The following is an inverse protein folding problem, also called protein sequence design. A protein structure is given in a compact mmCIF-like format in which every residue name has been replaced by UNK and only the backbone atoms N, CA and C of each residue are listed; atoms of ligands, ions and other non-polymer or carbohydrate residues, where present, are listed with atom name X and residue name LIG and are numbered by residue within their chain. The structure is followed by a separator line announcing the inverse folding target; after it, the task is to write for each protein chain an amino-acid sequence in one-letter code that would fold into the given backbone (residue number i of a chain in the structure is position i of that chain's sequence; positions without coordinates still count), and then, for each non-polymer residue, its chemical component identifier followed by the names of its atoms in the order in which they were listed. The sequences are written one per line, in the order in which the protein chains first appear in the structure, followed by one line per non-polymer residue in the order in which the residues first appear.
data_IF_183241423647
#
_entry.id   IF_183241423647
#
_cell.length_a   1.000
_cell.length_b   1.000
_cell.length_c   1.000
_cell.angle_alpha   90.00
_cell.angle_beta   90.00
_cell.angle_gamma   90.00
#
_symmetry.space_group_name_H-M   'P 1'
#
loop_
_entity.id
_entity.type
_entity.pdbx_description
1 polymer ?
#
# COMPACT_ATOMS: atom_id res chain seq x y z
N UNK A 1 11.97 3.09 33.07
CA UNK A 1 11.84 4.08 32.56
C UNK A 1 12.48 5.23 31.48
N UNK A 2 13.59 5.28 31.39
CA UNK A 2 14.45 5.77 30.29
C UNK A 2 13.99 4.68 29.05
N UNK A 3 13.69 3.72 28.76
CA UNK A 3 13.37 2.63 27.81
C UNK A 3 12.56 2.94 26.95
N UNK A 4 11.03 2.93 27.89
CA UNK A 4 10.22 3.55 27.50
C UNK A 4 9.70 4.73 26.98
N UNK A 5 10.02 6.15 27.55
CA UNK A 5 10.61 7.23 27.04
C UNK A 5 11.21 7.00 25.56
N UNK A 6 11.94 6.68 25.09
CA UNK A 6 12.48 6.30 24.32
C UNK A 6 11.87 5.49 23.12
N UNK A 7 11.26 4.73 23.76
CA UNK A 7 10.31 3.91 22.35
C UNK A 7 9.04 5.01 22.24
N UNK A 8 8.48 5.61 23.21
CA UNK A 8 7.36 6.49 22.56
C UNK A 8 7.54 7.46 21.76
N UNK A 9 8.92 8.33 21.98
CA UNK A 9 9.55 9.45 21.20
C UNK A 9 9.77 8.81 19.95
N UNK A 10 10.39 7.57 19.66
CA UNK A 10 10.43 7.16 18.16
C UNK A 10 9.60 6.95 17.30
N UNK A 11 8.03 5.97 18.15
CA UNK A 11 6.84 6.01 17.31
C UNK A 11 6.17 7.21 17.25
N UNK A 12 6.46 8.66 18.21
CA UNK A 12 6.08 9.86 17.86
C UNK A 12 6.49 10.32 16.22
N UNK A 13 7.53 10.34 16.39
CA UNK A 13 8.38 10.74 15.74
C UNK A 13 8.09 10.21 14.08
N UNK A 14 8.10 8.83 14.44
CA UNK A 14 7.61 8.21 12.41
C UNK A 14 6.05 8.71 12.57
N UNK A 15 4.78 8.58 13.74
CA UNK A 15 3.54 9.15 13.05
C UNK A 15 3.63 10.87 12.42
N UNK A 16 4.45 11.62 12.81
CA UNK A 16 4.64 13.14 12.91
C UNK A 16 4.86 13.04 11.34
N UNK A 17 6.15 11.99 11.02
CA UNK A 17 6.83 12.36 9.73
C UNK A 17 5.75 11.70 8.58
N UNK A 18 5.24 10.64 9.11
CA UNK A 18 4.26 9.94 8.14
C UNK A 18 3.27 11.13 7.71
N UNK A 19 2.52 12.11 8.89
CA UNK A 19 1.68 12.85 8.57
C UNK A 19 1.84 13.86 7.89
N UNK A 20 3.44 14.38 8.17
CA UNK A 20 3.74 15.74 7.32
C UNK A 20 3.69 15.34 5.85
N UNK A 21 4.33 14.14 5.27
CA UNK A 21 4.87 13.65 4.22
C UNK A 21 3.81 13.27 3.55
N UNK A 22 2.08 12.82 4.41
CA UNK A 22 0.81 12.62 3.48
C UNK A 22 -0.02 14.31 3.11
N UNK A 23 0.41 14.93 4.23
CA UNK A 23 0.14 16.19 3.58
C UNK A 23 0.49 17.18 2.34
N UNK A 24 1.44 16.67 2.73
CA UNK A 24 2.82 17.50 1.69
C UNK A 24 2.84 16.86 -0.01
N UNK A 25 2.44 15.37 -0.01
CA UNK A 25 1.73 15.11 -1.68
C UNK A 25 0.72 15.20 -1.15
N UNK A 26 -0.55 15.66 -0.51
CA UNK A 26 -1.90 15.95 -1.14
C UNK A 26 -2.18 17.29 -1.27
N UNK A 27 -0.99 18.37 -1.15
CA UNK A 27 -0.73 19.55 -1.25
C UNK A 27 -0.02 20.08 -2.92
N UNK A 28 -0.59 20.82 -3.62
CA UNK A 28 -0.14 21.27 -5.00
C UNK A 28 1.36 22.00 -4.93
N UNK A 29 1.30 22.83 -3.90
CA UNK A 29 2.66 23.59 -3.25
C UNK A 29 2.21 23.22 -1.81
N UNK A 30 3.83 22.45 -1.65
CA UNK A 30 3.88 21.38 -0.39
C UNK A 30 4.88 22.96 0.25
N UNK A 31 4.43 23.37 1.31
CA UNK A 31 5.04 24.17 2.49
C UNK A 31 6.54 23.45 3.04
N UNK A 32 7.57 24.42 3.29
CA UNK A 32 8.93 23.47 3.98
C UNK A 32 8.16 22.76 4.90
N UNK A 33 9.09 21.76 5.18
CA UNK A 33 9.19 20.56 6.73
C UNK A 33 9.00 21.39 7.83
N UNK A 34 9.61 22.40 8.06
CA UNK A 34 9.38 22.76 9.27
C UNK A 34 8.78 23.94 9.67
N UNK A 35 7.83 24.40 8.53
CA UNK A 35 6.64 25.14 8.72
C UNK A 35 5.15 24.19 9.10
N UNK A 36 5.73 22.77 8.05
CA UNK A 36 4.46 22.04 8.27
C UNK A 36 4.54 21.56 9.69
N UNK A 37 5.42 21.63 10.54
CA UNK A 37 5.85 20.94 12.02
C UNK A 37 5.49 22.14 12.76
N UNK A 38 6.03 23.14 12.68
CA UNK A 38 5.62 23.97 13.22
C UNK A 38 4.03 23.98 13.54
N UNK A 39 2.92 24.10 12.46
CA UNK A 39 1.57 24.32 12.06
C UNK A 39 0.63 23.13 12.94
N UNK A 40 1.26 21.65 12.66
CA UNK A 40 0.75 20.41 13.56
C UNK A 40 0.91 20.43 14.67
N UNK A 41 2.12 20.82 15.38
CA UNK A 41 2.48 20.57 16.82
C UNK A 41 1.31 21.15 17.86
N UNK A 42 0.93 22.84 17.88
CA UNK A 42 -0.10 23.12 18.35
C UNK A 42 -1.19 22.36 18.33
N UNK A 43 -1.62 21.82 17.29
CA UNK A 43 -2.82 21.21 16.96
C UNK A 43 -2.56 19.84 17.54
N UNK A 44 -1.77 18.86 17.51
CA UNK A 44 -1.28 17.86 18.03
C UNK A 44 -1.66 17.96 19.78
N UNK A 45 -0.67 19.22 20.02
CA UNK A 45 -1.17 19.62 21.61
C UNK A 45 -2.54 19.77 22.26
N UNK A 46 -3.03 20.71 21.37
CA UNK A 46 -4.18 21.23 21.86
C UNK A 46 -5.10 19.96 22.18
N UNK A 47 -5.26 18.84 21.05
CA UNK A 47 -5.87 17.62 21.21
C UNK A 47 -5.17 16.33 22.09
N UNK A 48 -4.06 16.12 22.41
CA UNK A 48 -3.92 15.79 23.51
C UNK A 48 -3.86 16.58 25.07
N UNK A 49 -4.28 17.70 25.13
CA UNK A 49 -4.57 18.61 26.31
C UNK A 49 -5.55 17.77 27.25
N UNK A 50 -6.91 17.33 26.75
CA UNK A 50 -8.01 16.55 27.39
C UNK A 50 -7.36 15.24 28.32
N UNK A 51 -6.22 14.42 27.66
CA UNK A 51 -5.45 13.50 28.34
C UNK A 51 -5.12 13.72 29.61
N UNK A 52 -4.28 14.68 29.71
CA UNK A 52 -3.73 15.05 30.74
C UNK A 52 -4.68 15.31 32.21
N UNK A 53 -5.74 15.19 32.02
CA UNK A 53 -6.78 15.92 32.86
C UNK A 53 -6.74 14.57 34.43
N UNK A 54 -7.61 15.17 35.07
CA UNK A 54 -7.40 13.93 36.35
C UNK A 54 -8.37 12.58 36.22
N UNK A 55 -8.89 12.66 34.77
CA UNK A 55 -10.35 11.63 33.77
C UNK A 55 -9.62 11.62 32.67
N UNK A 56 -8.19 11.68 32.30
CA UNK A 56 -7.46 11.65 31.53
C UNK A 56 -7.03 9.37 31.28
N UNK A 57 -7.02 9.34 31.96
CA UNK A 57 -7.06 7.57 31.96
C UNK A 57 -8.03 7.45 31.22
N UNK A 58 -9.26 7.56 32.15
CA UNK A 58 -10.43 6.97 31.45
C UNK A 58 -10.90 6.87 30.03
N UNK A 59 -9.95 8.64 29.45
CA UNK A 59 -10.38 8.65 28.24
C UNK A 59 -9.26 8.32 27.23
N UNK A 60 -7.96 7.82 27.92
CA UNK A 60 -7.24 6.88 26.71
C UNK A 60 -7.87 5.57 26.93
N UNK A 61 -8.26 4.84 27.87
CA UNK A 61 -8.58 3.76 28.15
C UNK A 61 -9.94 3.36 26.99
N UNK A 62 -10.57 4.32 27.06
CA UNK A 62 -11.82 4.40 25.94
C UNK A 62 -11.17 4.70 24.78
N UNK A 63 -10.52 5.53 24.42
CA UNK A 63 -10.06 5.53 23.09
C UNK A 63 -8.80 3.90 22.46
N UNK A 64 -8.05 3.72 23.34
CA UNK A 64 -7.25 2.82 22.84
C UNK A 64 -8.21 1.07 22.83
N UNK A 65 -9.14 0.82 23.78
CA UNK A 65 -9.55 0.24 24.27
C UNK A 65 -10.89 -0.21 23.01
N UNK A 66 -11.77 1.09 22.98
CA UNK A 66 -12.86 0.66 22.51
C UNK A 66 -13.38 1.06 21.21
N UNK A 67 -12.60 2.45 20.81
CA UNK A 67 -13.07 2.96 19.61
C UNK A 67 -11.13 2.34 18.48
N UNK A 68 -9.98 2.58 18.76
CA UNK A 68 -8.91 1.96 17.82
C UNK A 68 -8.75 0.75 17.77
N UNK A 69 -8.43 0.18 18.83
CA UNK A 69 -8.50 -1.56 18.68
C UNK A 69 -9.16 -1.78 17.52
N UNK A 70 -10.11 -1.31 17.30
CA UNK A 70 -11.17 -1.95 15.64
C UNK A 70 -10.96 -1.42 15.04
N UNK A 71 -10.69 0.23 14.65
CA UNK A 71 -10.68 0.74 13.61
C UNK A 71 -9.43 0.79 12.77
N UNK A 72 -8.38 0.75 13.91
CA UNK A 72 -7.13 0.35 13.09
C UNK A 72 -6.80 -0.90 12.23
N UNK A 73 -7.72 -1.73 12.37
CA UNK A 73 -7.89 -3.29 11.59
C UNK A 73 -8.53 -2.35 10.16
N UNK A 74 -9.24 -1.81 9.88
CA UNK A 74 -9.98 -1.23 8.61
C UNK A 74 -9.14 -0.97 7.55
N UNK A 75 -8.14 0.38 7.57
CA UNK A 75 -7.20 0.81 6.76
C UNK A 75 -6.61 -0.56 6.51
N UNK A 76 -5.71 -1.11 7.18
CA UNK A 76 -5.10 -2.44 6.33
C UNK A 76 -5.47 -3.50 5.64
N UNK A 77 -7.18 -3.61 6.06
CA UNK A 77 -8.07 -4.25 5.74
C UNK A 77 -8.16 -4.34 4.11
N UNK A 78 -8.32 -2.89 4.10
CA UNK A 78 -8.83 -2.99 2.56
C UNK A 78 -8.16 -2.29 1.59
N UNK A 79 -6.60 -1.91 2.01
CA UNK A 79 -5.42 -1.93 1.60
C UNK A 79 -5.27 -3.57 1.05
N UNK A 80 -4.95 -4.53 1.79
CA UNK A 80 -5.10 -5.62 1.43
C UNK A 80 -5.70 -6.37 0.46
N UNK A 81 -7.06 -5.68 0.73
CA UNK A 81 -8.33 -6.37 0.36
C UNK A 81 -8.38 -5.92 -1.61
N UNK A 82 -7.57 -4.40 -1.55
CA UNK A 82 -7.54 -3.60 -2.92
C UNK A 82 -6.08 -4.14 -3.83
N UNK A 83 -5.14 -4.22 -2.92
CA UNK A 83 -4.00 -4.86 -3.59
C UNK A 83 -4.39 -7.04 -4.21
N UNK A 84 -5.32 -6.80 -3.27
CA UNK A 84 -5.29 -8.94 -3.69
C UNK A 84 -6.26 -8.84 -4.85
N UNK A 85 -7.80 -8.16 -4.94
CA UNK A 85 -8.95 -7.58 -5.80
C UNK A 85 -8.20 -7.20 -7.19
N UNK A 86 -8.16 -6.13 -6.80
CA UNK A 86 -8.34 -4.66 -8.26
C UNK A 86 -6.81 -5.15 -8.53
N UNK A 87 -5.75 -4.59 -8.06
CA UNK A 87 -4.72 -4.83 -8.78
C UNK A 87 -3.86 -6.01 -9.04
N UNK A 88 -4.46 -7.14 -7.98
CA UNK A 88 -3.85 -8.36 -8.57
C UNK A 88 -2.83 -8.79 -8.22
N UNK A 89 -2.57 -9.71 -7.26
CA UNK A 89 -1.02 -11.04 -6.49
C UNK A 89 -0.39 -10.55 -7.08
N UNK A 90 -0.62 -11.28 -8.73
CA UNK A 90 0.35 -11.98 -9.36
C UNK A 90 1.31 -10.64 -10.18
N UNK A 91 0.63 -9.40 -10.29
CA UNK A 91 1.16 -8.09 -10.79
C UNK A 91 2.26 -7.62 -9.45
N UNK A 92 1.30 -7.51 -8.59
CA UNK A 92 2.96 -7.34 -7.19
C UNK A 92 3.43 -8.42 -7.29
N UNK A 93 3.83 -9.29 -7.33
CA UNK A 93 5.01 -10.34 -7.66
C UNK A 93 5.73 -9.59 -8.61
N UNK A 94 5.50 -9.57 -9.75
CA UNK A 94 6.17 -9.00 -11.43
C UNK A 94 7.01 -7.39 -10.84
N UNK A 95 6.26 -6.98 -10.31
CA UNK A 95 6.61 -5.50 -9.60
C UNK A 95 7.96 -5.65 -8.58
N UNK A 96 7.83 -6.60 -7.53
CA UNK A 96 8.54 -6.17 -6.45
C UNK A 96 9.56 -7.72 -7.41
N UNK A 97 9.70 -8.42 -8.39
CA UNK A 97 10.93 -9.17 -8.78
C UNK A 97 11.64 -8.07 -10.01
N UNK A 98 11.00 -7.46 -10.29
CA UNK A 98 11.67 -6.34 -11.20
C UNK A 98 12.53 -5.47 -10.19
N UNK A 99 11.89 -4.97 -9.21
CA UNK A 99 12.89 -4.28 -8.23
C UNK A 99 14.06 -4.98 -7.25
N UNK A 100 13.46 -5.99 -6.81
CA UNK A 100 15.24 -6.43 -6.59
C UNK A 100 15.80 -7.06 -7.45
N UNK A 101 15.14 -7.32 -8.82
CA UNK A 101 16.01 -8.36 -10.18
C UNK A 101 16.26 -9.33 -9.57
N UNK A 102 15.19 -10.21 -8.88
CA UNK A 102 15.60 -11.62 -7.68
C UNK A 102 14.03 -11.99 -8.14
N UNK A 103 13.92 -13.20 -8.08
CA UNK A 103 12.22 -14.08 -8.59
C UNK A 103 12.00 -14.11 -7.29
N UNK A 104 10.57 -13.54 -7.03
CA UNK A 104 10.28 -14.06 -5.47
C UNK A 104 9.14 -15.44 -6.07
N UNK A 105 9.51 -16.12 -4.59
CA UNK A 105 9.12 -17.19 -4.54
C UNK A 105 7.15 -17.31 -4.23
N UNK A 106 7.11 -18.24 -5.35
CA UNK A 106 5.54 -18.16 -5.68
C UNK A 106 4.82 -18.37 -3.87
N UNK A 107 5.81 -19.25 -3.25
CA UNK A 107 4.63 -18.90 -1.50
C UNK A 107 4.43 -18.07 -0.91
N UNK A 108 4.78 -16.65 -1.46
CA UNK A 108 4.21 -15.47 -1.15
C UNK A 108 3.05 -15.12 -1.96
N UNK A 109 2.80 -15.34 -2.97
CA UNK A 109 1.14 -15.09 -3.64
C UNK A 109 0.58 -15.33 -2.74
N UNK A 110 0.35 -16.33 -2.60
CA UNK A 110 -1.31 -16.95 -1.82
C UNK A 110 -1.17 -16.31 -0.14
N UNK A 111 -0.35 -15.72 0.45
CA UNK A 111 0.30 -15.21 1.70
C UNK A 111 -0.44 -14.07 1.49
N UNK A 112 -0.57 -13.21 0.51
CA UNK A 112 -0.75 -11.40 0.00
C UNK A 112 -2.20 -11.76 -0.78
N UNK A 113 -2.59 -12.97 -1.26
CA UNK A 113 -4.09 -13.24 -1.76
C UNK A 113 -4.82 -13.38 -0.85
N UNK A 114 -4.60 -14.36 0.19
CA UNK A 114 -6.13 -15.51 1.13
C UNK A 114 -5.38 -14.95 2.52
N UNK A 115 -4.27 -15.26 3.04
CA UNK A 115 -3.95 -15.39 3.97
C UNK A 115 -4.09 -14.38 4.96
N UNK A 116 -3.46 -13.01 4.23
CA UNK A 116 -3.40 -11.73 4.92
C UNK A 116 -4.67 -11.10 5.21
N UNK A 117 -5.71 -11.23 4.39
CA UNK A 117 -6.83 -10.68 4.39
C UNK A 117 -8.00 -11.14 4.92
N UNK A 118 -7.40 -12.83 5.36
CA UNK A 118 -8.17 -13.86 6.03
C UNK A 118 -8.00 -13.82 7.45
N UNK A 119 -6.65 -13.06 7.77
CA UNK A 119 -6.12 -13.13 9.53
C UNK A 119 -6.86 -11.40 10.24
N UNK A 120 -6.98 -10.65 8.85
CA UNK A 120 -7.33 -9.47 9.99
C UNK A 120 -8.68 -9.28 9.86
N UNK A 121 -9.61 -10.11 8.95
CA UNK A 121 -11.17 -10.47 8.61
C UNK A 121 -11.19 -11.20 9.65
N UNK A 122 -10.50 -12.16 10.36
CA UNK A 122 -10.52 -13.37 11.55
C UNK A 122 -10.32 -12.95 12.97
N UNK A 123 -9.60 -11.24 12.75
CA UNK A 123 -9.24 -10.36 14.08
C UNK A 123 -10.91 -9.47 13.89
N UNK A 124 -10.95 -9.29 13.05
CA UNK A 124 -12.34 -7.90 13.20
C UNK A 124 -13.39 -8.50 13.72
N UNK A 125 -13.86 -10.29 13.03
CA UNK A 125 -14.42 -11.00 13.39
C UNK A 125 -14.50 -11.51 15.20
N UNK A 126 -13.40 -11.51 15.27
CA UNK A 126 -13.16 -11.93 16.55
C UNK A 126 -13.32 -10.58 17.64
N UNK A 127 -12.78 -9.40 16.80
CA UNK A 127 -13.29 -7.95 17.59
C UNK A 127 -14.61 -7.90 18.07
N UNK A 128 -15.69 -8.11 17.18
CA UNK A 128 -17.11 -7.81 17.10
C UNK A 128 -17.80 -8.71 18.03
N UNK A 129 -17.80 -10.59 17.70
CA UNK A 129 -18.16 -11.23 18.14
C UNK A 129 -17.94 -11.86 19.84
N UNK A 130 -16.63 -12.01 19.57
CA UNK A 130 -16.33 -12.41 21.14
C UNK A 130 -15.47 -11.36 21.67
N UNK A 131 -15.30 -10.58 21.69
CA UNK A 131 -14.56 -9.36 22.69
C UNK A 131 -16.47 -8.78 23.34
N UNK A 132 -17.61 -8.82 23.28
CA UNK A 132 -18.37 -8.65 23.57
C UNK A 132 -18.47 -9.10 25.47
N UNK A 133 -18.03 -8.27 25.97
CA UNK A 133 -17.44 -8.33 27.30
C UNK A 133 -18.38 -7.56 28.06
N UNK A 134 -19.56 -7.04 27.86
CA UNK A 134 -20.71 -6.24 28.03
C UNK A 134 -21.42 -7.71 28.24
N UNK A 135 -21.73 -8.35 28.38
CA UNK A 135 -22.46 -9.77 28.81
C UNK A 135 -21.61 -10.42 30.17
N UNK A 136 -20.57 -10.04 30.74
CA UNK A 136 -19.47 -10.05 31.62
C UNK A 136 -19.95 -10.16 32.82
N UNK A 137 -20.95 -8.96 33.12
CA UNK A 137 -21.25 -8.28 34.41
C UNK A 137 -23.05 -8.06 34.53
N UNK A 138 -23.47 -7.98 33.64
CA UNK A 138 -24.97 -7.94 33.68
C UNK A 138 -25.47 -6.62 33.77
N UNK A 139 -24.39 -5.29 33.42
CA UNK A 139 -25.07 -3.81 33.79
C UNK A 139 -24.93 -3.88 32.12
N UNK A 140 -26.06 -3.49 31.62
CA UNK A 140 -26.46 -2.98 30.24
C UNK A 140 -25.31 -1.60 30.25
N UNK A 141 -24.94 -1.92 28.93
CA UNK A 141 -23.64 -0.25 28.63
C UNK A 141 -25.09 0.45 28.85
N UNK A 142 -24.72 1.95 29.31
CA UNK A 142 -25.54 2.72 29.28
C UNK A 142 -25.69 3.27 27.36
N UNK A 143 -27.04 3.31 27.11
CA UNK A 143 -27.78 3.35 25.60
C UNK A 143 -26.34 4.69 25.09
N UNK A 144 -26.15 5.55 25.20
CA UNK A 144 -25.20 6.69 25.33
C UNK A 144 -24.06 6.63 24.82
N UNK A 145 -23.09 5.61 25.64
CA UNK A 145 -22.17 5.20 25.45
C UNK A 145 -21.79 4.02 24.51
N UNK A 146 -22.59 3.45 24.03
CA UNK A 146 -22.64 2.90 23.21
C UNK A 146 -23.11 3.76 21.57
N UNK A 147 -23.44 4.44 21.52
CA UNK A 147 -23.94 5.39 20.83
C UNK A 147 -22.75 6.07 20.26
N UNK A 148 -22.18 6.41 21.71
CA UNK A 148 -20.89 7.40 21.63
C UNK A 148 -19.59 6.84 20.79
N UNK A 149 -19.75 5.58 21.25
CA UNK A 149 -18.39 4.39 20.43
C UNK A 149 -18.30 3.92 18.90
N UNK A 150 -19.62 3.62 18.51
CA UNK A 150 -20.00 3.48 17.64
C UNK A 150 -19.98 4.71 16.45
N UNK A 151 -20.21 5.61 16.93
CA UNK A 151 -20.35 6.93 16.31
C UNK A 151 -18.89 7.30 15.79
N UNK A 152 -17.75 7.81 17.09
CA UNK A 152 -16.38 7.68 16.58
C UNK A 152 -16.06 6.91 16.10
N UNK A 153 -16.14 5.57 16.12
CA UNK A 153 -16.33 4.46 15.08
C UNK A 153 -16.04 4.99 13.62
N UNK A 154 -17.48 5.21 13.39
CA UNK A 154 -18.07 6.07 12.06
C UNK A 154 -17.43 6.96 11.73
N UNK A 155 -17.22 8.33 12.55
CA UNK A 155 -16.16 9.17 11.81
C UNK A 155 -15.06 8.90 11.49
N UNK A 156 -13.86 7.90 11.93
CA UNK A 156 -13.06 7.70 11.67
C UNK A 156 -12.98 7.12 10.17
N UNK A 157 -14.14 5.90 10.03
CA UNK A 157 -14.29 5.59 8.72
C UNK A 157 -14.95 6.25 7.61
N UNK A 158 -15.36 7.19 8.29
CA UNK A 158 -16.59 8.36 6.88
C UNK A 158 -15.12 8.82 5.74
N UNK A 159 -14.31 9.36 6.12
CA UNK A 159 -13.29 9.91 5.28
C UNK A 159 -13.26 8.89 4.08
N UNK A 160 -12.89 7.65 4.32
CA UNK A 160 -12.46 6.76 3.58
C UNK A 160 -13.38 6.27 2.56
N UNK A 161 -15.41 6.19 3.21
CA UNK A 161 -16.74 6.39 2.04
C UNK A 161 -16.79 7.86 1.15
N UNK A 162 -16.54 9.02 1.87
CA UNK A 162 -16.20 9.96 1.29
C UNK A 162 -15.13 10.41 0.32
N UNK A 163 -14.31 9.92 0.22
CA UNK A 163 -13.48 9.73 -0.55
C UNK A 163 -13.49 8.53 -1.99
N UNK A 164 -14.15 7.29 -1.50
CA UNK A 164 -14.60 6.52 -2.22
C UNK A 164 -15.88 6.60 -2.94
N UNK A 165 -16.83 7.58 -2.30
CA UNK A 165 -18.14 8.36 -3.17
C UNK A 165 -17.52 9.57 -4.66
N UNK A 166 -16.51 10.65 -3.91
CA UNK A 166 -16.28 11.44 -4.37
C UNK A 166 -15.29 10.89 -5.58
N UNK A 167 -14.38 9.96 -5.70
CA UNK A 167 -13.92 9.57 -6.91
C UNK A 167 -14.89 8.63 -7.50
N UNK A 168 -16.17 8.11 -7.50
CA UNK A 168 -16.72 7.04 -8.18
C UNK A 168 -17.55 8.60 -8.72
N UNK A 169 -18.11 9.63 -7.94
CA UNK A 169 -18.73 10.67 -8.95
C UNK A 169 -18.00 11.71 -10.21
N UNK A 170 -16.84 11.69 -10.11
CA UNK A 170 -16.20 12.67 -10.86
C UNK A 170 -15.73 11.51 -12.22
N UNK A 171 -15.31 10.65 -11.83
CA UNK A 171 -15.65 9.55 -13.24
C UNK A 171 -16.57 10.02 -14.58
N UNK A 172 -15.95 10.32 -15.73
CA UNK A 172 -16.76 10.88 -16.54
C UNK A 172 -17.49 9.82 -17.61
N UNK A 173 -17.81 8.75 -16.64
CA UNK A 173 -18.67 7.62 -17.27
C UNK A 173 -20.00 8.06 -17.01
N UNK A 174 -20.98 7.13 -18.18
CA UNK A 174 -22.58 7.35 -18.38
C UNK A 174 -22.99 6.60 -17.37
N UNK A 175 -22.34 5.41 -16.81
CA UNK A 175 -23.28 4.54 -16.11
C UNK A 175 -22.57 4.63 -15.25
N UNK A 176 -23.23 4.07 -13.95
CA UNK A 176 -23.13 3.76 -12.55
C UNK A 176 -22.28 2.75 -12.29
N UNK A 177 -22.52 1.43 -13.03
CA UNK A 177 -21.55 0.29 -13.38
C UNK A 177 -20.48 0.59 -14.41
N UNK A 178 -20.13 1.31 -14.95
CA UNK A 178 -19.21 1.98 -15.57
C UNK A 178 -18.37 2.82 -14.88
N UNK A 179 -18.67 3.95 -13.96
CA UNK A 179 -18.29 4.80 -13.40
C UNK A 179 -17.66 3.85 -12.42
N UNK A 180 -18.07 3.03 -11.39
CA UNK A 180 -17.65 1.98 -10.47
C UNK A 180 -16.16 1.12 -11.16
N UNK A 181 -16.43 0.81 -12.26
CA UNK A 181 -15.64 -0.33 -13.17
C UNK A 181 -14.37 0.44 -13.25
N UNK A 182 -14.72 1.78 -13.98
CA UNK A 182 -13.73 2.94 -14.21
C UNK A 182 -12.71 3.71 -13.34
N UNK A 183 -13.68 3.53 -11.58
CA UNK A 183 -13.19 4.08 -10.94
C UNK A 183 -12.01 3.25 -10.34
N UNK A 184 -12.03 2.08 -10.62
CA UNK A 184 -11.59 0.37 -9.86
C UNK A 184 -10.26 0.56 -10.97
N UNK A 185 -10.05 0.83 -12.04
CA UNK A 185 -9.03 0.85 -12.90
C UNK A 185 -8.15 2.46 -12.60
N UNK A 186 -7.02 1.96 -12.96
CA UNK A 186 -5.85 2.65 -12.47
C UNK A 186 -6.01 3.75 -13.37
N UNK A 187 -5.85 5.11 -13.08
CA UNK A 187 -6.24 6.40 -13.74
C UNK A 187 -5.60 6.39 -15.26
N UNK A 188 -6.06 6.72 -16.01
CA UNK A 188 -5.94 6.98 -17.57
C UNK A 188 -5.39 7.63 -17.38
N UNK A 189 -5.28 9.05 -17.08
CA UNK A 189 -3.80 10.02 -16.96
C UNK A 189 -2.20 9.73 -16.53
N UNK A 190 -2.83 8.76 -15.80
CA UNK A 190 -1.05 7.67 -15.49
C UNK A 190 -0.87 6.45 -16.08
N UNK A 191 -1.42 6.63 -17.47
CA UNK A 191 -1.43 5.41 -18.44
C UNK A 191 -0.50 4.29 -18.03
N UNK A 192 0.23 4.03 -17.25
CA UNK A 192 0.90 3.26 -16.78
C UNK A 192 1.49 3.20 -15.56
N UNK A 193 0.93 2.41 -14.25
CA UNK A 193 1.45 2.35 -12.89
C UNK A 193 2.73 1.76 -12.99
N UNK A 194 4.06 3.25 -12.44
CA UNK A 194 5.35 2.28 -12.16
C UNK A 194 6.21 3.55 -11.57
N UNK A 195 7.25 3.18 -11.88
CA UNK A 195 8.06 4.02 -10.77
C UNK A 195 7.92 5.26 -11.18
N UNK A 196 8.34 6.11 -9.87
CA UNK A 196 7.83 7.46 -10.42
C UNK A 196 9.73 7.93 -11.13
N UNK A 197 10.81 7.92 -11.35
CA UNK A 197 11.53 7.90 -12.10
C UNK A 197 11.46 7.69 -13.96
N UNK A 198 11.15 8.56 -14.63
CA UNK A 198 10.93 8.41 -16.18
C UNK A 198 11.85 7.09 -16.98
N UNK A 199 13.09 7.03 -16.80
CA UNK A 199 14.39 6.18 -16.77
C UNK A 199 13.42 5.22 -16.64
N UNK A 200 13.41 4.45 -15.43
CA UNK A 200 13.20 3.05 -14.46
C UNK A 200 11.63 3.32 -14.71
N UNK A 201 10.82 3.85 -15.08
CA UNK A 201 9.54 3.82 -15.79
C UNK A 201 9.40 3.45 -17.14
N UNK A 202 10.59 3.64 -18.01
CA UNK A 202 10.94 3.12 -19.46
C UNK A 202 11.23 1.77 -19.44
N UNK A 203 12.27 1.54 -18.33
CA UNK A 203 13.45 0.09 -18.24
C UNK A 203 12.07 -1.06 -17.75
N UNK A 204 11.28 -0.75 -16.55
CA UNK A 204 9.97 -1.03 -16.41
C UNK A 204 9.10 -1.79 -17.65
N UNK A 205 8.47 -0.45 -17.92
CA UNK A 205 7.44 -0.62 -19.21
C UNK A 205 7.95 -2.10 -20.39
N UNK A 206 9.44 -1.54 -20.63
CA UNK A 206 10.22 -2.11 -21.55
C UNK A 206 10.28 -4.01 -21.17
N UNK A 207 10.52 -4.14 -19.93
CA UNK A 207 10.47 -5.69 -19.58
C UNK A 207 9.48 -6.07 -19.27
N UNK A 208 7.95 -5.26 -18.89
CA UNK A 208 7.09 -6.12 -19.13
C UNK A 208 6.25 -6.63 -20.08
N UNK A 209 6.81 -5.35 -21.54
CA UNK A 209 6.59 -5.75 -22.59
C UNK A 209 7.40 -6.85 -23.41
N UNK A 210 8.36 -7.70 -23.02
CA UNK A 210 9.08 -8.27 -23.31
C UNK A 210 9.06 -9.64 -22.85
N UNK A 211 8.25 -9.60 -21.62
CA UNK A 211 7.91 -10.53 -20.80
C UNK A 211 6.23 -11.17 -21.85
N UNK A 212 5.65 -10.25 -22.32
CA UNK A 212 3.89 -10.44 -22.86
C UNK A 212 4.36 -11.01 -23.99
N UNK A 213 5.61 -10.80 -24.64
CA UNK A 213 5.74 -11.04 -25.96
C UNK A 213 6.03 -12.51 -26.09
N UNK A 214 5.44 -13.51 -27.37
CA UNK A 214 6.21 -14.91 -27.30
C UNK A 214 7.61 -14.90 -27.56
N UNK A 215 8.36 -15.93 -26.99
CA UNK A 215 9.71 -16.30 -27.32
C UNK A 215 9.87 -16.36 -29.08
N UNK A 216 8.78 -16.87 -29.60
CA UNK A 216 9.23 -17.51 -30.80
C UNK A 216 9.10 -15.86 -31.74
N UNK A 217 8.43 -14.41 -31.47
CA UNK A 217 8.67 -13.44 -31.70
C UNK A 217 10.07 -12.89 -31.32
N UNK A 218 10.43 -13.22 -30.23
CA UNK A 218 11.90 -12.35 -30.06
C UNK A 218 13.16 -13.26 -30.61
N UNK A 219 12.82 -14.36 -30.66
CA UNK A 219 14.04 -15.21 -31.23
C UNK A 219 14.31 -14.51 -33.07
N UNK A 220 12.46 -14.73 -33.50
CA UNK A 220 12.91 -14.11 -34.78
C UNK A 220 13.29 -12.40 -35.33
N UNK A 221 13.13 -11.91 -34.33
CA UNK A 221 13.83 -10.46 -33.96
C UNK A 221 15.42 -10.38 -33.66
N UNK A 222 15.58 -10.75 -33.14
CA UNK A 222 17.39 -11.44 -33.02
C UNK A 222 18.02 -12.09 -34.19
N UNK A 223 17.20 -13.18 -34.92
CA UNK A 223 17.50 -13.52 -35.88
C UNK A 223 18.06 -12.19 -37.28
N UNK A 224 16.73 -11.67 -37.25
CA UNK A 224 16.45 -10.02 -38.06
C UNK A 224 17.14 -9.05 -38.07
N UNK A 225 17.78 -9.07 -36.74
CA UNK A 225 18.22 -7.96 -36.57
C UNK A 225 19.90 -7.70 -37.04
N UNK A 226 20.41 -7.10 -38.17
CA UNK A 226 21.94 -6.84 -38.17
C UNK A 226 22.70 -6.32 -37.05
N UNK A 227 23.83 -6.87 -36.67
CA UNK A 227 24.39 -6.59 -35.65
C UNK A 227 24.98 -5.33 -35.68
N UNK A 228 23.88 -3.97 -35.46
CA UNK A 228 24.16 -2.96 -35.47
C UNK A 228 24.80 -2.43 -33.46
N UNK A 229 25.87 -2.87 -33.55
CA UNK A 229 26.60 -2.26 -32.61
C UNK A 229 26.51 -0.45 -32.06
N UNK A 230 25.24 -0.16 -31.28
CA UNK A 230 25.06 0.87 -31.14
C UNK A 230 26.15 1.15 -30.31
N UNK A 231 27.41 2.11 -30.84
CA UNK A 231 28.44 3.13 -30.19
C UNK A 231 27.81 3.84 -29.16
N UNK A 232 27.28 3.38 -28.15
CA UNK A 232 26.88 4.02 -26.83
C UNK A 232 28.26 4.14 -26.65
N UNK A 233 29.12 5.55 -26.91
CA UNK A 233 30.58 5.62 -25.50
C UNK A 233 30.25 5.96 -24.58
N UNK A 234 30.23 5.08 -23.69
CA UNK A 234 29.86 5.38 -22.12
C UNK A 234 30.75 4.35 -21.97
N UNK A 235 32.60 4.41 -21.15
CA UNK A 235 33.24 3.97 -20.84
C UNK A 235 32.89 3.26 -19.61
N UNK A 236 32.51 2.41 -19.02
CA UNK A 236 31.95 2.40 -17.75
C UNK A 236 31.68 0.62 -17.80
N UNK A 237 33.26 -0.08 -17.63
CA UNK A 237 33.61 -1.66 -16.93
C UNK A 237 32.29 -2.17 -16.08
N UNK A 238 30.81 -1.82 -16.38
CA UNK A 238 29.80 -3.26 -15.58
C UNK A 238 29.63 -4.11 -16.68
N UNK A 239 29.79 -5.49 -16.93
CA UNK A 239 29.59 -6.79 -17.65
C UNK A 239 27.98 -6.46 -17.98
N UNK A 240 27.64 -6.55 -19.00
CA UNK A 240 26.40 -5.66 -19.82
C UNK A 240 25.39 -7.25 -19.13
N UNK A 241 24.19 -6.61 -18.05
CA UNK A 241 23.21 -7.32 -18.20
C UNK A 241 22.89 -8.12 -19.73
N UNK A 242 23.20 -7.85 -20.81
CA UNK A 242 22.62 -8.43 -21.46
C UNK A 242 24.10 -9.65 -21.75
N UNK A 243 24.92 -9.76 -21.35
CA UNK A 243 26.03 -11.10 -21.35
C UNK A 243 25.51 -11.87 -20.19
N UNK A 244 25.00 -11.16 -19.40
CA UNK A 244 23.96 -11.92 -18.14
C UNK A 244 22.78 -12.88 -18.75
N UNK A 245 21.93 -12.09 -19.56
CA UNK A 245 20.55 -12.75 -20.25
C UNK A 245 21.12 -13.40 -21.18
N UNK A 246 22.40 -13.42 -22.11
CA UNK A 246 22.60 -14.24 -22.96
C UNK A 246 22.98 -15.92 -22.19
N UNK A 247 24.02 -15.92 -20.92
CA UNK A 247 24.56 -16.94 -20.23
C UNK A 247 23.41 -17.71 -19.36
N UNK A 248 22.01 -16.80 -19.16
CA UNK A 248 20.84 -17.50 -18.84
C UNK A 248 20.18 -18.33 -19.41
N UNK A 249 20.09 -17.82 -20.80
CA UNK A 249 19.46 -18.67 -22.05
C UNK A 249 20.02 -19.82 -22.59
N UNK A 250 21.81 -19.48 -22.97
CA UNK A 250 22.33 -20.79 -23.36
C UNK A 250 22.44 -22.06 -22.32
N UNK A 251 22.16 -21.63 -20.76
CA UNK A 251 22.24 -22.56 -19.75
C UNK A 251 21.19 -23.14 -19.67
N UNK A 252 20.22 -22.89 -19.64
CA UNK A 252 18.55 -23.05 -20.14
C UNK A 252 18.79 -24.01 -21.47
N UNK A 253 19.36 -23.65 -22.71
CA UNK A 253 19.28 -24.61 -23.57
C UNK A 253 19.67 -25.96 -24.00
N UNK A 254 20.97 -25.68 -22.87
CA UNK A 254 21.62 -27.47 -22.82
C UNK A 254 21.03 -28.33 -22.44
N UNK A 255 20.36 -28.25 -20.79
CA UNK A 255 19.33 -29.02 -20.01
C UNK A 255 18.15 -29.30 -20.43
N UNK A 256 17.68 -28.95 -21.79
CA UNK A 256 16.59 -29.76 -22.76
C UNK A 256 16.90 -31.03 -24.03
N UNK A 257 18.63 -31.11 -24.11
CA UNK A 257 19.24 -31.77 -24.72
C UNK A 257 19.74 -33.06 -24.17
N UNK A 258 19.56 -33.46 -22.74
CA UNK A 258 19.96 -34.35 -22.30
C UNK A 258 18.72 -35.04 -21.61
N UNK A 259 17.72 -35.45 -22.03
CA UNK A 259 16.55 -36.39 -21.73
C UNK A 259 16.23 -36.87 -23.56
#
# INVERSE_FOLDING_TARGET
FPGLWMSCLTVLAICIHTLINSLRESLENPPPVIAASFVLAPIILALATPMATQGGAALVSLLNMDILSLVVLWPPFTMTLSVASVYGVQKVRKDLTFMLESSICWLWTPFWAFFIPAIILGVVVWNVVLADDGLVLGVWPELWRTVLIWGLRGLVILPLILTALYVVQSQLAYGIKDKIVSSLQFSREWGDWGPQDPIEHHNWRRWREDESRPITSLKRRLANRPLTYTHSTLSSESGSTLTRLRNKYQRNGNANTLI
#
